data_IF_656466271799
#
_entry.id   IF_656466271799
#
_cell.length_a   1.000
_cell.length_b   1.000
_cell.length_c   1.000
_cell.angle_alpha   90.00
_cell.angle_beta   90.00
_cell.angle_gamma   90.00
#
_symmetry.space_group_name_H-M   'P 1'
#
loop_
_entity.id
_entity.type
_entity.pdbx_description
1 polymer ?
#
# COMPACT_ATOMS: atom_id res chain seq x y z
N UNK A 1 -31.08 -14.36 5.23
CA UNK A 1 -30.35 -13.48 6.20
C UNK A 1 -29.48 -13.28 5.41
N UNK A 2 -29.07 -12.00 4.70
CA UNK A 2 -28.34 -10.96 4.05
C UNK A 2 -28.13 -9.72 4.69
N UNK A 3 -27.76 -9.35 5.93
CA UNK A 3 -27.42 -7.95 6.33
C UNK A 3 -26.10 -8.11 6.86
N UNK A 4 -25.01 -8.72 6.87
CA UNK A 4 -23.66 -8.45 7.82
C UNK A 4 -22.19 -8.11 6.37
N UNK A 5 -23.15 -7.47 5.33
CA UNK A 5 -21.72 -7.19 4.75
C UNK A 5 -21.41 -5.11 4.29
N UNK A 6 -22.22 -4.45 5.58
CA UNK A 6 -21.42 -3.41 5.68
C UNK A 6 -20.76 -3.00 6.60
N UNK A 7 -19.62 -3.12 6.41
CA UNK A 7 -18.55 -3.06 7.28
C UNK A 7 -17.61 -1.88 6.16
N UNK A 8 -18.14 -0.49 6.58
CA UNK A 8 -17.96 0.81 6.18
C UNK A 8 -16.10 0.30 5.91
N UNK A 9 -15.64 1.07 4.74
CA UNK A 9 -14.28 0.23 3.93
C UNK A 9 -12.92 1.69 4.74
N UNK A 10 -12.96 1.64 5.67
CA UNK A 10 -12.06 1.99 6.40
C UNK A 10 -10.73 1.30 7.18
N UNK A 11 -10.05 1.05 5.98
CA UNK A 11 -8.90 -0.60 6.34
C UNK A 11 -7.62 -0.14 5.72
N UNK A 12 -6.78 0.47 6.58
CA UNK A 12 -5.33 0.25 6.80
C UNK A 12 -4.96 -1.32 5.98
N UNK A 13 -4.15 -1.83 5.04
CA UNK A 13 -3.88 -2.79 5.08
C UNK A 13 -2.56 -2.75 4.53
N UNK A 14 -1.52 -4.25 5.23
CA UNK A 14 -0.04 -4.21 5.17
C UNK A 14 -0.24 -5.52 4.46
N UNK A 15 0.20 -5.80 3.26
CA UNK A 15 0.55 -7.16 2.85
C UNK A 15 2.27 -7.35 2.80
N UNK A 16 2.61 -8.59 3.66
CA UNK A 16 4.20 -9.39 3.45
C UNK A 16 4.09 -10.49 2.67
N UNK A 17 5.16 -10.30 1.63
CA UNK A 17 4.85 -11.64 0.87
C UNK A 17 5.92 -12.75 1.04
N UNK A 18 5.77 -13.56 1.67
CA UNK A 18 6.97 -14.77 1.98
C UNK A 18 7.86 -15.32 0.94
N UNK A 19 8.92 -14.76 1.31
CA UNK A 19 10.04 -15.68 0.27
C UNK A 19 10.83 -16.37 0.76
N UNK A 20 11.35 -17.27 -0.11
CA UNK A 20 12.03 -18.58 0.20
C UNK A 20 13.25 -18.16 0.76
N UNK A 21 13.78 -17.99 1.97
CA UNK A 21 15.00 -18.32 2.26
C UNK A 21 16.07 -19.08 1.91
N UNK A 22 16.88 -18.87 0.50
CA UNK A 22 17.76 -20.16 0.62
C UNK A 22 19.36 -19.96 1.77
N UNK A 23 19.42 -20.62 2.77
CA UNK A 23 20.48 -20.73 3.50
C UNK A 23 21.48 -20.52 2.39
N UNK A 24 22.48 -19.98 2.62
CA UNK A 24 23.30 -19.99 2.08
C UNK A 24 24.87 -20.41 3.08
N UNK A 25 24.93 -20.93 3.92
CA UNK A 25 26.24 -21.14 5.19
C UNK A 25 27.66 -21.02 4.13
N UNK A 26 28.19 -20.13 4.09
CA UNK A 26 29.82 -20.78 4.56
C UNK A 26 30.69 -19.72 5.20
N UNK A 27 31.21 -19.47 6.18
CA UNK A 27 32.25 -19.75 6.64
C UNK A 27 33.78 -18.65 5.64
N UNK A 28 33.92 -17.72 7.22
CA UNK A 28 35.47 -18.19 7.78
C UNK A 28 35.68 -16.45 7.92
N UNK A 29 36.54 -16.65 9.19
CA UNK A 29 37.49 -14.72 9.57
C UNK A 29 38.29 -14.99 8.66
N UNK A 30 38.74 -13.04 8.35
CA UNK A 30 39.99 -12.36 9.09
C UNK A 30 39.89 -11.02 9.21
N UNK A 31 40.30 -11.12 10.08
CA UNK A 31 40.73 -9.71 10.66
C UNK A 31 41.10 -8.51 9.86
N UNK A 32 39.94 -7.43 9.29
CA UNK A 32 40.82 -6.08 9.41
C UNK A 32 40.24 -4.80 10.31
N UNK A 33 40.79 -4.51 10.86
CA UNK A 33 40.97 -3.43 12.26
C UNK A 33 40.75 -2.40 10.63
N UNK A 34 40.18 -1.70 10.18
CA UNK A 34 40.34 -0.27 10.41
C UNK A 34 38.85 0.40 9.57
N UNK A 35 38.62 1.41 10.07
CA UNK A 35 37.61 2.08 9.57
C UNK A 35 36.01 1.54 9.02
N UNK A 36 35.31 1.25 10.02
CA UNK A 36 33.70 0.72 9.77
C UNK A 36 33.39 2.16 9.46
N UNK A 37 33.42 2.64 8.31
CA UNK A 37 32.50 3.56 7.70
C UNK A 37 30.53 2.64 7.56
N UNK A 38 30.12 3.12 9.21
CA UNK A 38 28.92 2.63 9.21
C UNK A 38 28.07 3.32 7.71
N UNK A 39 27.91 2.11 7.01
CA UNK A 39 27.08 2.24 5.77
C UNK A 39 25.65 2.46 6.08
N UNK A 40 25.13 3.73 6.19
CA UNK A 40 23.96 4.03 6.71
C UNK A 40 22.97 2.99 5.91
N UNK A 41 22.42 2.63 6.25
CA UNK A 41 21.85 0.98 6.15
C UNK A 41 20.61 2.12 4.99
N UNK A 42 20.43 1.57 3.65
CA UNK A 42 19.43 2.60 3.21
C UNK A 42 18.10 2.15 3.04
N UNK A 43 17.63 2.99 4.32
CA UNK A 43 15.77 2.83 4.17
C UNK A 43 15.37 2.15 2.82
N UNK A 44 14.23 1.18 3.12
CA UNK A 44 13.58 0.77 2.72
C UNK A 44 12.80 1.44 1.67
N UNK A 45 12.04 1.45 0.77
CA UNK A 45 11.03 2.52 0.23
C UNK A 45 9.45 1.63 0.73
N UNK A 46 8.84 2.59 0.98
CA UNK A 46 7.36 2.50 1.94
C UNK A 46 6.60 2.20 0.42
N UNK A 47 5.68 1.36 0.11
CA UNK A 47 4.64 1.08 -1.27
C UNK A 47 3.62 1.29 -0.35
N UNK A 48 2.74 2.35 -1.14
CA UNK A 48 1.08 2.45 -1.02
C UNK A 48 0.53 2.52 -1.67
N UNK A 49 -0.23 1.56 -1.81
CA UNK A 49 -1.29 1.44 -3.07
C UNK A 49 -2.66 2.52 -2.50
N UNK A 50 -3.33 2.98 -3.56
CA UNK A 50 -4.46 3.57 -3.28
C UNK A 50 -5.68 3.34 -4.69
N UNK A 51 -6.58 3.50 -4.69
CA UNK A 51 -7.42 3.58 -5.77
C UNK A 51 -8.88 4.58 -5.69
N UNK A 52 -8.80 5.48 -6.25
CA UNK A 52 -9.75 6.57 -6.64
C UNK A 52 -10.64 6.40 -7.91
N UNK A 53 -11.57 6.76 -7.98
CA UNK A 53 -13.00 7.02 -8.85
C UNK A 53 -13.64 8.20 -9.37
N UNK A 54 -13.23 8.94 -10.09
CA UNK A 54 -14.00 9.80 -10.86
C UNK A 54 -13.46 11.57 -9.68
N UNK A 55 -13.17 12.46 -10.50
CA UNK A 55 -13.14 13.92 -10.35
C UNK A 55 -12.75 14.17 -8.62
N UNK A 56 -13.31 13.77 -7.84
CA UNK A 56 -14.02 14.24 -6.48
C UNK A 56 -12.33 13.35 -6.05
N UNK A 57 -12.41 12.35 -6.15
CA UNK A 57 -11.44 11.39 -5.25
C UNK A 57 -10.30 11.28 -6.04
N UNK A 58 -10.48 11.61 -7.21
CA UNK A 58 -8.94 12.38 -7.08
C UNK A 58 -8.09 13.47 -6.85
N UNK A 59 -9.07 14.56 -6.48
CA UNK A 59 -8.76 15.53 -5.42
C UNK A 59 -8.81 14.77 -4.10
N UNK A 60 -8.78 13.87 -3.33
CA UNK A 60 -8.62 13.48 -2.28
C UNK A 60 -7.19 12.43 -2.60
N UNK A 61 -7.37 11.72 -3.49
CA UNK A 61 -6.09 11.30 -3.35
C UNK A 61 -4.74 11.67 -3.34
N UNK A 62 -4.81 13.31 -4.33
CA UNK A 62 -3.92 14.19 -4.07
C UNK A 62 -3.16 14.28 -2.51
N UNK A 63 -4.51 15.16 -1.88
CA UNK A 63 -4.63 14.98 -0.22
C UNK A 63 -4.11 14.36 0.84
N UNK A 64 -4.48 12.94 0.70
CA UNK A 64 -3.94 11.51 0.79
C UNK A 64 -2.38 11.65 0.79
N UNK A 65 -1.88 11.66 -0.14
CA UNK A 65 -0.41 11.20 -0.95
C UNK A 65 0.52 12.42 -0.13
N UNK A 66 0.07 13.61 -0.13
CA UNK A 66 0.64 14.94 0.30
C UNK A 66 0.23 14.58 1.90
N UNK A 67 -0.33 13.86 2.18
CA UNK A 67 -0.54 13.93 3.99
C UNK A 67 0.57 12.46 4.48
N UNK A 68 0.70 11.52 3.01
CA UNK A 68 1.54 10.39 3.42
C UNK A 68 2.65 10.97 3.43
N UNK A 69 3.21 11.44 2.54
CA UNK A 69 5.08 12.36 2.70
C UNK A 69 5.06 13.25 3.47
N UNK A 70 3.98 14.00 4.23
CA UNK A 70 4.37 14.69 5.34
C UNK A 70 4.83 14.46 6.25
N UNK A 71 4.23 13.20 6.47
CA UNK A 71 4.13 12.39 7.91
C UNK A 71 5.53 11.53 7.90
N UNK A 72 5.82 10.94 7.04
CA UNK A 72 6.58 9.44 6.28
C UNK A 72 7.62 10.00 6.28
N UNK A 73 9.15 9.45 7.05
CA UNK A 73 10.57 9.72 6.70
C UNK A 73 10.87 8.57 6.03
N UNK A 74 11.76 8.87 4.70
CA UNK A 74 12.44 7.78 3.82
C UNK A 74 11.42 7.76 2.62
N UNK A 75 11.90 6.91 1.43
CA UNK A 75 11.54 6.81 0.13
C UNK A 75 9.97 6.57 0.38
N UNK A 76 9.37 7.10 -0.62
CA UNK A 76 7.88 6.45 -0.57
C UNK A 76 7.81 6.64 -2.11
N UNK A 77 6.73 5.03 -2.28
CA UNK A 77 6.58 4.85 -3.95
C UNK A 77 5.14 4.48 -3.71
N UNK A 78 3.84 5.48 -4.31
CA UNK A 78 2.93 5.32 -4.81
C UNK A 78 2.25 4.82 -6.30
N UNK A 79 1.51 3.54 -5.59
CA UNK A 79 0.89 2.40 -6.40
C UNK A 79 -0.63 3.08 -6.78
N UNK A 80 -0.67 3.92 -7.81
CA UNK A 80 -2.36 3.72 -7.73
C UNK A 80 -3.45 3.08 -9.10
N UNK A 81 -4.37 2.86 -9.20
CA UNK A 81 -5.02 1.85 -9.50
C UNK A 81 -5.50 3.22 -10.96
N UNK A 82 -5.07 2.23 -12.04
CA UNK A 82 -4.87 3.32 -13.09
C UNK A 82 -6.64 3.36 -14.08
N UNK A 83 -7.00 2.37 -14.00
CA UNK A 83 -8.42 1.97 -15.08
C UNK A 83 -9.39 3.31 -14.23
N UNK A 84 -9.64 4.24 -14.05
CA UNK A 84 -10.72 4.55 -13.01
C UNK A 84 -9.96 6.27 -13.20
N UNK A 85 -8.19 6.44 -13.24
CA UNK A 85 -7.79 7.98 -13.12
C UNK A 85 -8.14 8.61 -14.77
N UNK A 86 -8.21 9.72 -14.54
CA UNK A 86 -8.23 10.61 -16.13
C UNK A 86 -6.42 11.30 -15.91
N UNK A 87 -6.49 11.28 -17.21
CA UNK A 87 -4.83 11.64 -17.79
C UNK A 87 -4.51 12.75 -17.50
N UNK A 88 -5.30 13.40 -16.97
CA UNK A 88 -5.00 15.00 -16.47
C UNK A 88 -4.23 15.07 -14.77
N UNK A 89 -4.88 14.21 -14.13
CA UNK A 89 -4.56 13.64 -13.30
C UNK A 89 -3.36 12.69 -13.18
N UNK A 90 -3.21 12.19 -13.94
CA UNK A 90 -1.52 11.38 -13.96
C UNK A 90 -0.55 11.58 -14.47
N UNK A 91 -1.11 13.15 -14.76
CA UNK A 91 0.43 14.18 -15.53
C UNK A 91 0.49 15.06 -14.28
N UNK A 92 -0.56 14.85 -13.26
CA UNK A 92 -0.48 16.19 -12.15
C UNK A 92 -0.02 15.17 -10.88
N UNK A 93 -0.12 14.23 -10.96
CA UNK A 93 0.10 13.48 -9.80
C UNK A 93 1.78 12.81 -9.96
N UNK A 94 2.35 13.02 -11.17
CA UNK A 94 3.93 12.79 -11.16
C UNK A 94 4.32 13.67 -11.14
N UNK A 95 4.15 15.12 -11.80
CA UNK A 95 4.73 16.45 -11.39
C UNK A 95 4.84 16.95 -10.23
N UNK A 96 3.82 16.24 -9.30
CA UNK A 96 3.58 16.34 -7.60
C UNK A 96 4.57 15.46 -7.14
N UNK A 97 4.63 14.13 -7.40
CA UNK A 97 5.68 13.24 -7.28
C UNK A 97 7.18 14.11 -7.20
N UNK A 98 7.51 14.09 -8.00
CA UNK A 98 8.86 14.51 -8.28
C UNK A 98 9.28 16.63 -7.43
N UNK A 99 8.27 17.34 -7.38
CA UNK A 99 7.82 18.26 -6.62
C UNK A 99 8.17 18.21 -4.98
N UNK A 100 7.98 17.18 -4.66
CA UNK A 100 7.35 16.32 -2.90
C UNK A 100 8.66 15.14 -2.81
N UNK A 101 9.09 14.47 -3.36
CA UNK A 101 10.01 13.77 -3.31
C UNK A 101 9.81 12.26 -3.01
N UNK A 102 8.25 11.86 -3.74
CA UNK A 102 7.86 10.60 -4.02
C UNK A 102 7.62 10.11 -5.57
N UNK A 103 7.66 8.56 -5.46
CA UNK A 103 7.66 8.53 -6.79
C UNK A 103 5.98 7.52 -6.58
N UNK A 104 5.94 7.83 -8.16
CA UNK A 104 4.15 7.44 -8.75
C UNK A 104 4.58 6.12 -10.11
N UNK A 105 3.40 5.24 -9.28
CA UNK A 105 3.56 4.40 -10.61
C UNK A 105 1.92 3.55 -10.58
N UNK A 106 1.89 3.60 -11.96
CA UNK A 106 0.28 2.83 -12.05
C UNK A 106 -0.20 1.64 -11.94
N UNK A 107 -1.10 1.07 -11.47
CA UNK A 107 -0.73 -0.85 -11.80
C UNK A 107 -2.36 -0.63 -12.75
N UNK A 108 -2.53 -1.46 -13.38
CA UNK A 108 -3.92 -1.75 -14.16
C UNK A 108 -4.05 -3.59 -14.06
N UNK A 109 -5.91 -3.59 -14.22
CA UNK A 109 -6.05 -5.06 -14.28
C UNK A 109 -7.41 -5.29 -14.58
N UNK A 110 -7.55 -6.09 -15.66
CA UNK A 110 -8.76 -6.64 -16.55
C UNK A 110 -9.32 -7.29 -15.20
N UNK A 111 -11.00 -6.94 -14.52
CA UNK A 111 -11.62 -8.39 -14.37
C UNK A 111 -11.16 -9.45 -15.40
N UNK A 112 -11.16 -10.79 -14.71
CA UNK A 112 -10.67 -12.17 -15.38
C UNK A 112 -12.51 -12.67 -16.09
N UNK A 113 -12.11 -13.00 -17.02
CA UNK A 113 -13.42 -13.46 -17.73
C UNK A 113 -13.92 -14.90 -16.65
N UNK A 114 -13.13 -15.84 -16.37
CA UNK A 114 -13.24 -16.85 -15.56
C UNK A 114 -13.97 -16.56 -14.05
N UNK A 115 -13.71 -15.42 -13.97
CA UNK A 115 -14.49 -14.93 -12.54
C UNK A 115 -15.81 -14.24 -13.23
N UNK A 116 -16.99 -14.92 -11.80
CA UNK A 116 -18.49 -13.82 -12.31
C UNK A 116 -17.89 -12.84 -12.47
N UNK A 117 -18.85 -12.51 -13.60
CA UNK A 117 -19.14 -10.87 -14.18
C UNK A 117 -20.00 -10.48 -12.63
N UNK A 118 -19.21 -8.89 -11.94
CA UNK A 118 -19.83 -8.14 -11.37
C UNK A 118 -20.36 -6.63 -11.71
N UNK A 119 -21.57 -6.60 -11.41
CA UNK A 119 -22.64 -5.25 -12.48
C UNK A 119 -22.24 -3.86 -11.71
N UNK A 120 -22.19 -4.31 -10.36
CA UNK A 120 -22.31 -3.20 -9.26
C UNK A 120 -20.51 -2.72 -8.95
N UNK A 121 -20.62 -1.40 -9.66
CA UNK A 121 -19.30 -0.92 -9.48
C UNK A 121 -18.94 -0.49 -8.16
N UNK A 122 -19.44 -0.25 -7.29
CA UNK A 122 -18.40 -0.51 -5.94
C UNK A 122 -18.00 -2.00 -5.41
N UNK A 123 -18.54 -3.28 -5.63
CA UNK A 123 -18.15 -4.02 -5.31
C UNK A 123 -17.03 -4.33 -6.93
N UNK A 124 -16.82 -3.93 -7.46
CA UNK A 124 -15.71 -4.37 -8.45
C UNK A 124 -14.97 -3.38 -7.70
N UNK A 125 -14.86 -2.49 -7.59
CA UNK A 125 -13.59 -1.47 -6.68
C UNK A 125 -13.58 -2.48 -5.49
N UNK A 126 -14.11 -2.76 -4.61
CA UNK A 126 -14.03 -3.65 -3.48
C UNK A 126 -12.88 -4.87 -3.99
N UNK A 127 -13.68 -5.86 -5.09
CA UNK A 127 -12.51 -6.57 -5.71
C UNK A 127 -11.17 -6.24 -6.13
N UNK A 128 -10.99 -5.01 -6.19
CA UNK A 128 -9.63 -4.59 -6.63
C UNK A 128 -8.43 -4.27 -5.49
N UNK A 129 -9.36 -3.63 -4.67
CA UNK A 129 -8.68 -3.34 -3.28
C UNK A 129 -8.57 -5.15 -2.28
N UNK A 130 -8.78 -5.96 -2.39
CA UNK A 130 -8.91 -7.42 -2.05
C UNK A 130 -8.23 -8.34 -2.98
N UNK A 131 -9.07 -8.72 -3.92
CA UNK A 131 -8.93 -10.43 -4.84
C UNK A 131 -7.78 -10.24 -5.25
N UNK A 132 -7.07 -9.01 -5.73
CA UNK A 132 -6.49 -9.07 -6.68
C UNK A 132 -4.92 -8.30 -6.75
N UNK A 133 -4.47 -8.22 -4.97
CA UNK A 133 -3.52 -7.79 -4.80
C UNK A 133 -2.06 -8.47 -4.85
N UNK A 134 -2.18 -9.83 -5.17
CA UNK A 134 -1.24 -10.80 -5.37
C UNK A 134 -1.06 -10.61 -6.96
N UNK A 135 -1.36 -10.05 -7.78
CA UNK A 135 -1.34 -9.98 -9.19
C UNK A 135 -1.24 -8.38 -9.50
N UNK A 136 -1.44 -7.39 -8.96
CA UNK A 136 -1.60 -6.31 -9.32
C UNK A 136 0.21 -5.80 -9.08
N UNK A 137 0.81 -6.43 -8.53
CA UNK A 137 2.52 -5.40 -7.83
C UNK A 137 3.35 -6.60 -9.03
N UNK A 138 4.53 -5.86 -8.73
CA UNK A 138 6.01 -6.49 -9.01
C UNK A 138 6.16 -7.49 -8.18
N UNK A 139 6.39 -8.94 -8.62
CA UNK A 139 7.27 -9.66 -7.60
C UNK A 139 8.01 -9.16 -6.77
N UNK A 140 9.42 -8.17 -6.89
CA UNK A 140 9.48 -7.41 -5.99
C UNK A 140 9.64 -6.66 -4.65
N UNK A 141 8.07 -6.25 -4.83
CA UNK A 141 7.44 -5.64 -3.85
C UNK A 141 7.04 -6.25 -2.45
N UNK A 142 7.90 -6.17 -1.27
CA UNK A 142 8.11 -6.99 -0.28
C UNK A 142 6.49 -6.78 0.58
N UNK A 143 5.64 -5.73 0.61
CA UNK A 143 4.75 -5.28 0.97
C UNK A 143 3.97 -4.38 0.77
N UNK A 144 3.10 -4.03 0.94
CA UNK A 144 2.14 -3.09 0.58
C UNK A 144 0.94 -2.55 1.79
N UNK A 145 1.63 -0.98 2.02
CA UNK A 145 0.43 -0.69 2.38
C UNK A 145 -0.89 0.19 1.66
N UNK A 146 -2.03 -0.37 2.18
CA UNK A 146 -3.65 0.03 1.52
C UNK A 146 -3.72 1.33 2.34
N UNK A 147 -3.95 2.46 1.55
CA UNK A 147 -4.62 3.76 1.97
C UNK A 147 -5.55 4.06 1.04
N UNK A 148 -7.24 4.16 2.07
CA UNK A 148 -7.90 4.38 0.68
C UNK A 148 -7.73 6.10 0.43
N UNK A 149 -8.40 6.47 -0.57
CA UNK A 149 -7.96 7.88 -1.05
C UNK A 149 -8.82 9.16 -0.65
N UNK A 150 -10.02 9.39 0.14
CA UNK A 150 -10.23 9.60 1.47
C UNK A 150 -9.94 9.90 2.67
N UNK A 151 -8.73 8.97 3.24
CA UNK A 151 -8.15 9.31 4.00
C UNK A 151 -7.14 10.18 3.98
N UNK A 152 -6.84 10.70 5.35
CA UNK A 152 -5.66 11.74 5.92
C UNK A 152 -4.68 11.31 6.83
N UNK A 153 -3.40 11.05 6.50
CA UNK A 153 -2.77 9.94 7.64
C UNK A 153 -1.75 11.12 7.67
N UNK A 154 -2.25 10.91 9.41
CA UNK A 154 -1.95 11.79 10.66
C UNK A 154 -0.30 11.26 10.97
N UNK A 155 -0.03 9.99 11.14
CA UNK A 155 0.97 9.21 11.94
C UNK A 155 2.43 9.10 10.46
N UNK A 156 3.11 8.83 10.93
CA UNK A 156 4.01 8.23 10.37
C UNK A 156 3.85 6.71 9.72
N UNK A 157 3.90 6.65 8.15
CA UNK A 157 3.82 5.03 7.90
C UNK A 157 4.82 4.59 7.62
N UNK A 158 6.06 4.52 8.23
CA UNK A 158 7.20 3.47 8.85
C UNK A 158 6.97 3.16 10.10
N UNK A 159 6.34 3.38 10.72
CA UNK A 159 6.26 2.82 12.00
C UNK A 159 4.98 1.17 11.71
N UNK A 160 3.97 1.30 10.50
CA UNK A 160 3.09 0.45 10.43
C UNK A 160 4.23 -0.25 8.88
N UNK A 161 4.80 0.22 8.46
CA UNK A 161 5.70 -0.61 7.44
C UNK A 161 6.30 -1.01 8.27
N UNK A 162 7.13 -0.91 9.47
CA UNK A 162 8.06 -1.83 10.18
C UNK A 162 7.38 -2.97 10.99
N UNK A 163 5.98 -2.93 11.37
CA UNK A 163 5.17 -3.84 12.08
C UNK A 163 5.64 -5.27 11.72
N UNK A 164 6.04 -6.00 12.49
CA UNK A 164 6.03 -7.49 12.34
C UNK A 164 4.55 -7.93 12.47
N UNK A 165 4.37 -8.41 11.00
CA UNK A 165 3.06 -9.61 11.10
C UNK A 165 2.94 -10.83 12.06
N UNK A 166 3.63 -11.08 12.33
CA UNK A 166 4.17 -12.86 13.15
C UNK A 166 3.81 -14.26 12.06
N UNK A 167 4.61 -13.80 11.17
CA UNK A 167 3.90 -14.05 9.90
C UNK A 167 2.62 -14.56 9.19
N UNK A 168 1.73 -13.80 9.32
CA UNK A 168 0.59 -13.30 8.86
C UNK A 168 0.75 -12.57 7.85
N UNK A 169 -0.44 -12.69 6.58
CA UNK A 169 -0.30 -11.98 5.46
C UNK A 169 -0.66 -10.76 4.99
N UNK A 170 -1.51 -10.43 5.93
CA UNK A 170 -2.34 -9.03 6.18
C UNK A 170 -2.23 -8.45 7.96
N UNK A 171 -2.27 -7.28 7.87
CA UNK A 171 -2.60 -6.50 8.97
C UNK A 171 -3.95 -5.28 8.98
N UNK A 172 -4.92 -5.65 9.80
CA UNK A 172 -5.89 -4.59 9.53
C UNK A 172 -5.79 -3.90 10.56
N UNK A 173 -6.52 -2.20 10.71
CA UNK A 173 -6.77 -1.86 11.80
C UNK A 173 -8.40 -2.39 12.41
N UNK A 174 -8.64 -2.51 13.37
CA UNK A 174 -10.03 -2.30 14.03
C UNK A 174 -10.92 -1.51 13.79
N UNK A 175 -12.14 -1.74 13.46
CA UNK A 175 -13.26 -0.89 13.32
C UNK A 175 -13.63 -0.13 13.95
N UNK A 176 -14.13 0.12 15.16
CA UNK A 176 -13.64 0.46 16.19
C UNK A 176 -14.04 0.08 17.64
N UNK A 177 -13.59 0.21 18.81
CA UNK A 177 -13.67 -0.18 20.12
C UNK A 177 -14.61 0.14 20.62
N UNK A 178 -15.62 1.09 20.23
CA UNK A 178 -16.93 1.03 20.94
C UNK A 178 -17.65 0.17 20.89
N UNK A 179 -17.81 -1.51 19.98
CA UNK A 179 -19.02 -2.22 19.97
C UNK A 179 -18.26 -3.01 21.31
N UNK A 180 -17.78 -2.71 21.86
CA UNK A 180 -17.20 -3.71 23.10
C UNK A 180 -18.33 -3.17 24.38
N UNK A 181 -18.81 -2.46 24.39
CA UNK A 181 -19.58 -1.61 25.33
C UNK A 181 -21.13 -2.34 24.92
N UNK A 182 -21.30 -2.30 23.92
CA UNK A 182 -22.82 -2.88 23.90
C UNK A 182 -23.27 -4.05 23.58
N UNK A 183 -22.94 -5.02 24.36
CA UNK A 183 -23.36 -7.03 24.41
C UNK A 183 -23.22 -6.85 25.49
#
# INVERSE_FOLDING_TARGET
GVSDFEASAHQLRVRKRVGKESVELLGEEESSWFFSKKKKKKMDTIHVFSLATGSLYERMLKIMMLSVRKRTTGPIKFWLFENYLTPHFKEGAQALGEKKGFDVSYVTYKWPEWLRTQTVKQRIIWGYKILFLDVLFPLDVPKIIYVDADQVVRGNLRELWDLDLQGHAYGYTPFCDSRKETL
#
